data_IF_894981742422
#
_entry.id   IF_894981742422
#
_cell.length_a   1.000
_cell.length_b   1.000
_cell.length_c   1.000
_cell.angle_alpha   90.00
_cell.angle_beta   90.00
_cell.angle_gamma   90.00
#
_symmetry.space_group_name_H-M   'P 1'
#
loop_
_entity.id
_entity.type
_entity.pdbx_description
1 polymer ?
#
# COMPACT_ATOMS: atom_id res chain seq x y z
N UNK A 1 -13.98 -30.91 -3.95
CA UNK A 1 -13.82 -32.14 -2.65
C UNK A 1 -14.08 -32.09 -1.31
N UNK A 2 -14.58 -32.93 -0.63
CA UNK A 2 -15.32 -33.08 0.82
C UNK A 2 -13.83 -33.59 1.69
N UNK A 3 -13.92 -32.88 2.62
CA UNK A 3 -12.57 -33.32 3.75
C UNK A 3 -13.65 -32.84 4.89
N UNK A 4 -13.15 -33.60 5.87
CA UNK A 4 -13.18 -33.78 7.54
C UNK A 4 -12.12 -32.74 8.15
N UNK A 5 -11.81 -31.77 8.89
CA UNK A 5 -10.96 -31.49 9.54
C UNK A 5 -11.47 -30.63 11.29
N UNK A 6 -10.50 -30.95 11.39
CA UNK A 6 -10.56 -30.71 13.71
C UNK A 6 -10.10 -29.37 13.61
N UNK A 7 -10.90 -28.35 13.92
CA UNK A 7 -10.63 -27.40 14.22
C UNK A 7 -10.83 -27.27 15.73
N UNK A 8 -9.57 -26.46 16.37
CA UNK A 8 -9.08 -25.70 17.63
C UNK A 8 -10.27 -24.90 18.01
N UNK A 9 -11.02 -24.51 19.21
CA UNK A 9 -12.29 -23.69 19.52
C UNK A 9 -11.97 -22.30 19.36
N UNK A 10 -10.66 -21.95 18.85
CA UNK A 10 -9.82 -20.64 18.77
C UNK A 10 -9.75 -20.46 17.19
N UNK A 11 -9.45 -21.38 16.43
CA UNK A 11 -9.49 -21.52 15.55
C UNK A 11 -10.77 -21.44 14.55
N UNK A 12 -11.49 -22.68 15.11
CA UNK A 12 -13.44 -21.90 15.24
C UNK A 12 -13.81 -20.93 14.86
N UNK A 13 -13.44 -19.89 16.12
CA UNK A 13 -13.61 -18.83 16.60
C UNK A 13 -13.03 -17.84 14.99
N UNK A 14 -12.27 -17.91 14.65
CA UNK A 14 -11.09 -16.74 13.68
C UNK A 14 -12.11 -17.49 12.29
N UNK A 15 -12.30 -18.06 12.37
CA UNK A 15 -13.04 -18.75 10.81
C UNK A 15 -14.43 -18.18 10.90
N UNK A 16 -15.23 -18.32 12.11
CA UNK A 16 -16.56 -17.41 12.39
C UNK A 16 -16.28 -16.09 12.30
N UNK A 17 -15.75 -15.40 12.68
CA UNK A 17 -15.31 -13.84 12.34
C UNK A 17 -14.76 -14.03 10.95
N UNK A 18 -14.35 -14.54 10.25
CA UNK A 18 -14.11 -13.74 8.97
C UNK A 18 -15.21 -13.90 7.85
N UNK A 19 -16.24 -15.41 8.63
CA UNK A 19 -17.73 -15.16 7.79
C UNK A 19 -18.40 -13.91 7.87
N UNK A 20 -18.44 -13.82 9.27
CA UNK A 20 -19.16 -12.43 9.78
C UNK A 20 -18.74 -11.36 9.08
N UNK A 21 -17.35 -10.93 9.13
CA UNK A 21 -16.75 -9.87 8.61
C UNK A 21 -16.90 -9.74 7.14
N UNK A 22 -16.73 -10.91 6.10
CA UNK A 22 -17.44 -10.85 4.41
C UNK A 22 -18.61 -10.83 4.14
N UNK A 23 -19.11 -11.32 4.81
CA UNK A 23 -20.14 -12.57 4.25
C UNK A 23 -20.46 -13.73 3.71
N UNK A 24 -19.00 -14.39 3.92
CA UNK A 24 -18.70 -15.45 3.01
C UNK A 24 -19.30 -16.95 3.68
N UNK A 25 -19.55 -17.93 2.94
CA UNK A 25 -19.56 -19.24 3.27
C UNK A 25 -18.36 -19.79 4.25
N UNK A 26 -18.64 -20.73 5.37
CA UNK A 26 -17.61 -21.54 5.90
C UNK A 26 -16.77 -22.06 5.31
N UNK A 27 -16.79 -22.98 3.91
CA UNK A 27 -15.56 -23.48 2.92
C UNK A 27 -14.49 -22.32 2.55
N UNK A 28 -15.39 -21.14 1.99
CA UNK A 28 -14.85 -19.96 1.43
C UNK A 28 -13.39 -19.26 2.47
N UNK A 29 -14.49 -19.35 3.88
CA UNK A 29 -13.16 -18.45 4.84
C UNK A 29 -12.33 -19.16 5.16
N UNK A 30 -12.25 -20.90 5.57
CA UNK A 30 -11.09 -21.60 5.95
C UNK A 30 -10.43 -22.19 4.27
N UNK A 31 -11.18 -22.05 2.93
CA UNK A 31 -10.04 -22.47 2.34
C UNK A 31 -8.74 -20.61 1.82
N UNK A 32 -9.67 -19.76 2.09
CA UNK A 32 -9.07 -18.40 2.07
C UNK A 32 -7.83 -18.49 2.75
N UNK A 33 -8.32 -18.58 4.30
CA UNK A 33 -7.68 -18.55 5.09
C UNK A 33 -6.20 -19.72 5.13
N UNK A 34 -6.27 -20.73 4.45
CA UNK A 34 -5.54 -21.57 4.29
C UNK A 34 -4.37 -21.01 2.86
N UNK A 35 -4.91 -20.46 2.22
CA UNK A 35 -4.41 -19.87 0.76
C UNK A 35 -3.51 -18.37 0.97
N UNK A 36 -3.55 -18.31 2.26
CA UNK A 36 -3.30 -16.57 3.13
C UNK A 36 -1.77 -17.31 3.75
N UNK A 37 -2.42 -18.50 4.71
CA UNK A 37 -1.28 -18.55 4.99
C UNK A 37 0.13 -19.84 4.32
N UNK A 38 -0.37 -20.19 3.33
CA UNK A 38 0.22 -21.25 2.10
C UNK A 38 1.05 -20.21 1.52
N UNK A 39 0.13 -19.18 1.37
CA UNK A 39 0.98 -18.22 0.07
C UNK A 39 2.37 -16.86 1.01
N UNK A 40 3.48 -16.92 0.35
CA UNK A 40 4.51 -16.68 0.76
C UNK A 40 4.70 -16.39 2.46
N UNK A 41 6.28 -16.94 2.86
CA UNK A 41 6.71 -16.73 4.02
C UNK A 41 6.92 -14.82 4.33
N UNK A 42 7.48 -14.34 5.15
CA UNK A 42 6.99 -13.32 5.33
C UNK A 42 7.72 -11.97 4.11
N UNK A 43 6.60 -11.40 3.78
CA UNK A 43 7.24 -10.88 2.31
C UNK A 43 8.00 -9.84 3.10
N UNK A 44 9.20 -9.56 2.30
CA UNK A 44 10.28 -9.08 2.33
C UNK A 44 10.14 -7.60 2.84
N UNK A 45 10.22 -7.03 3.50
CA UNK A 45 10.05 -5.62 4.06
C UNK A 45 10.36 -4.58 3.03
N UNK A 46 9.24 -4.09 2.71
CA UNK A 46 9.37 -2.89 1.59
C UNK A 46 10.85 -2.26 1.17
N UNK A 47 11.54 -1.90 0.35
CA UNK A 47 12.74 -1.16 0.71
C UNK A 47 12.26 -0.19 -0.58
N UNK A 48 12.01 1.49 -0.37
CA UNK A 48 12.06 2.45 -1.30
C UNK A 48 13.39 2.05 -2.33
N UNK A 49 13.86 1.87 -3.55
CA UNK A 49 14.72 2.13 -4.38
C UNK A 49 15.27 3.56 -4.11
N UNK A 50 16.96 3.60 -3.77
CA UNK A 50 17.30 5.24 -3.51
C UNK A 50 17.77 5.59 -4.62
N UNK A 51 18.32 6.50 -6.26
CA UNK A 51 19.16 7.22 -6.98
C UNK A 51 20.02 8.34 -6.04
N UNK A 52 21.25 8.13 -6.54
CA UNK A 52 21.81 9.56 -6.44
C UNK A 52 21.76 10.67 -7.36
N UNK A 53 21.32 11.63 -6.29
CA UNK A 53 20.81 12.88 -7.12
C UNK A 53 21.67 13.65 -7.06
N UNK A 54 23.16 13.75 -7.17
CA UNK A 54 24.42 14.31 -7.00
C UNK A 54 23.95 15.48 -5.81
N UNK A 55 24.99 16.97 -6.02
CA UNK A 55 24.93 17.81 -5.45
C UNK A 55 24.03 19.22 -5.81
N UNK A 56 22.89 19.72 -5.25
CA UNK A 56 21.94 20.60 -5.42
C UNK A 56 22.69 21.85 -5.84
N UNK A 57 22.68 22.70 -7.29
CA UNK A 57 23.26 23.92 -7.35
C UNK A 57 22.49 25.07 -6.55
N UNK A 58 21.63 24.84 -6.39
CA UNK A 58 20.68 25.93 -5.43
C UNK A 58 20.35 25.28 -3.98
N UNK A 59 20.25 26.04 -2.96
CA UNK A 59 19.76 25.47 -1.50
C UNK A 59 18.10 25.24 -1.57
N UNK A 60 17.88 23.69 -1.24
CA UNK A 60 17.14 23.25 -1.22
C UNK A 60 16.20 23.71 0.45
N UNK A 61 16.59 23.97 1.32
CA UNK A 61 16.49 24.31 2.64
C UNK A 61 15.08 25.48 1.88
N UNK A 62 13.47 24.99 2.99
CA UNK A 62 13.10 25.48 2.57
C UNK A 62 12.28 25.34 1.10
N UNK A 63 12.56 23.78 0.21
CA UNK A 63 12.25 23.52 -0.87
C UNK A 63 10.42 23.85 -1.24
N UNK A 64 9.83 23.70 -0.66
CA UNK A 64 8.20 23.79 -1.14
C UNK A 64 7.91 25.71 -1.42
N UNK A 65 8.98 26.24 -0.64
CA UNK A 65 8.80 27.70 -0.73
C UNK A 65 9.72 28.12 -2.34
N UNK A 66 10.77 27.22 -2.50
CA UNK A 66 11.37 27.76 -4.00
C UNK A 66 10.28 27.29 -4.66
N UNK A 67 9.84 25.94 -4.87
CA UNK A 67 8.97 25.53 -5.60
C UNK A 67 7.66 26.39 -6.34
N UNK A 68 6.77 26.97 -5.22
CA UNK A 68 6.39 27.79 -5.25
C UNK A 68 6.40 29.21 -5.69
N UNK A 69 7.60 29.11 -5.65
CA UNK A 69 8.10 30.92 -6.24
C UNK A 69 8.71 30.76 -7.82
N UNK A 70 9.18 29.30 -7.72
CA UNK A 70 9.25 28.66 -9.65
C UNK A 70 8.09 28.76 -10.03
N UNK A 71 6.88 28.05 -9.19
CA UNK A 71 6.11 28.39 -10.13
C UNK A 71 4.60 29.62 -10.74
N UNK A 72 4.86 30.35 -9.35
CA UNK A 72 4.28 31.90 -9.82
C UNK A 72 5.55 32.53 -11.31
N UNK A 73 6.81 32.47 -10.89
CA UNK A 73 7.29 32.67 -12.38
C UNK A 73 6.85 32.18 -13.96
N UNK A 74 6.59 30.83 -13.70
CA UNK A 74 6.08 29.90 -14.94
C UNK A 74 4.54 30.59 -15.41
N UNK A 75 3.67 31.12 -14.22
CA UNK A 75 2.47 31.13 -14.58
C UNK A 75 2.72 32.88 -14.83
N UNK A 76 3.37 33.66 -14.71
CA UNK A 76 3.58 35.40 -15.23
C UNK A 76 4.42 35.08 -16.23
N UNK A 77 5.19 33.82 -16.88
CA UNK A 77 5.33 34.01 -18.22
C UNK A 77 4.63 33.46 -19.05
N UNK A 78 3.53 32.32 -18.84
CA UNK A 78 2.74 32.33 -19.53
C UNK A 78 1.96 32.95 -19.67
N UNK A 79 1.28 33.87 -18.72
CA UNK A 79 -0.01 35.28 -18.83
C UNK A 79 0.85 36.00 -19.86
N UNK A 80 2.04 36.74 -19.81
CA UNK A 80 2.61 37.24 -21.06
C UNK A 80 2.40 36.85 -21.86
N UNK A 81 2.50 35.46 -22.51
CA UNK A 81 2.49 34.66 -23.53
C UNK A 81 0.67 34.69 -23.99
N UNK A 82 -0.23 35.71 -23.36
CA UNK A 82 -1.46 34.75 -23.79
C UNK A 82 -2.14 33.70 -23.88
N UNK A 83 -1.24 32.40 -22.98
CA UNK A 83 -1.32 31.21 -22.85
C UNK A 83 -2.25 30.62 -21.07
#
# INVERSE_FOLDING_TARGET
MRTTVTLDPDTAALIQRRMRERGISFKEALNDAIRAGAGEGPKAPFRTATAQLGVPPVNLDRALQLAAELEDDELIRKSRLGK
#
